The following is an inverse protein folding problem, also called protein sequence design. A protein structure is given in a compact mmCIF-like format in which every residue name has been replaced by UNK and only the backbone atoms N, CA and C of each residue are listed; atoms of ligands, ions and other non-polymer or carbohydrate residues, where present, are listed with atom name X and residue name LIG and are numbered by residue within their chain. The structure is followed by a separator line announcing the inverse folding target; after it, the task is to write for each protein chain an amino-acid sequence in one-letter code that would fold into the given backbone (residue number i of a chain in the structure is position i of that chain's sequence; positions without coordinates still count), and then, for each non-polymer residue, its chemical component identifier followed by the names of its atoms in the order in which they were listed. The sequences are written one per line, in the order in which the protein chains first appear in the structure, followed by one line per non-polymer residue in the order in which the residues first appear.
data_IF_174037039566
#
_entry.id   IF_174037039566
#
_cell.length_a   1.000
_cell.length_b   1.000
_cell.length_c   1.000
_cell.angle_alpha   90.00
_cell.angle_beta   90.00
_cell.angle_gamma   90.00
#
_symmetry.space_group_name_H-M   'P 1'
#
loop_
_entity.id
_entity.type
_entity.pdbx_description
1 polymer ?
#
# COMPACT_ATOMS: atom_id res chain seq x y z
N UNK A 1 5.81 -52.69 45.15
CA UNK A 1 4.48 -52.69 45.32
C UNK A 1 3.49 -51.45 45.04
N UNK A 2 3.05 -51.42 43.37
CA UNK A 2 1.98 -51.72 43.74
C UNK A 2 1.47 -49.98 44.24
N UNK A 3 1.82 -48.97 44.07
CA UNK A 3 0.32 -48.37 43.19
C UNK A 3 -1.20 -47.94 44.28
N UNK A 4 -1.34 -46.25 44.39
CA UNK A 4 -1.98 -46.17 45.00
C UNK A 4 -2.33 -44.59 43.94
N UNK A 5 -2.85 -44.24 42.89
CA UNK A 5 -3.57 -43.46 42.31
C UNK A 5 -4.20 -42.45 43.53
N UNK A 6 -4.29 -41.20 43.39
CA UNK A 6 -5.09 -40.32 43.84
C UNK A 6 -5.46 -39.43 42.70
N UNK A 7 -6.64 -39.67 41.78
CA UNK A 7 -7.49 -39.11 40.97
C UNK A 7 -7.78 -37.52 41.30
N UNK A 8 -6.97 -36.33 41.24
CA UNK A 8 -8.33 -34.83 41.55
C UNK A 8 -8.74 -34.89 40.08
N UNK A 9 -9.99 -34.89 39.46
CA UNK A 9 -10.42 -34.54 38.31
C UNK A 9 -10.38 -32.81 38.05
N UNK A 10 -9.42 -32.38 36.93
CA UNK A 10 -9.77 -31.49 36.46
C UNK A 10 -11.00 -31.11 35.18
N UNK A 11 -11.73 -30.48 35.89
CA UNK A 11 -13.39 -30.33 35.32
C UNK A 11 -12.32 -29.76 34.63
N UNK A 12 -11.95 -30.18 32.94
CA UNK A 12 -11.87 -29.13 31.38
C UNK A 12 -13.53 -28.73 31.03
N UNK A 13 -14.05 -27.50 31.79
CA UNK A 13 -14.63 -26.60 30.65
C UNK A 13 -14.81 -26.35 29.75
N UNK A 14 -14.80 -27.25 28.68
CA UNK A 14 -14.92 -26.52 27.20
C UNK A 14 -16.32 -25.99 27.41
N UNK A 15 -15.69 -24.63 27.54
CA UNK A 15 -16.65 -23.23 26.80
C UNK A 15 -16.46 -23.16 25.19
N UNK A 16 -17.81 -24.01 24.63
CA UNK A 16 -18.03 -23.79 23.42
C UNK A 16 -18.44 -22.42 23.10
N UNK A 17 -17.62 -21.44 22.72
CA UNK A 17 -18.00 -20.29 22.26
C UNK A 17 -18.73 -20.23 21.20
N UNK A 18 -20.20 -20.59 21.33
CA UNK A 18 -21.47 -20.37 20.42
C UNK A 18 -21.09 -18.75 20.28
N UNK A 19 -20.52 -18.01 19.01
CA UNK A 19 -20.84 -16.95 18.74
C UNK A 19 -22.70 -16.93 18.07
N UNK A 20 -23.64 -16.95 18.75
CA UNK A 20 -24.77 -16.31 18.73
C UNK A 20 -24.75 -14.98 18.08
N UNK A 21 -24.90 -14.83 16.89
CA UNK A 21 -25.36 -13.60 16.30
C UNK A 21 -26.20 -12.54 16.77
N UNK A 22 -26.46 -11.45 17.79
CA UNK A 22 -26.86 -10.67 18.05
C UNK A 22 -27.38 -10.31 17.47
N UNK A 23 -29.09 -9.84 17.16
CA UNK A 23 -29.61 -9.43 16.49
C UNK A 23 -30.31 -7.88 17.17
N UNK A 24 -29.04 -7.21 17.14
CA UNK A 24 -29.29 -5.58 17.86
C UNK A 24 -29.24 -5.24 16.60
N UNK A 25 -30.30 -4.19 16.05
CA UNK A 25 -29.99 -2.97 15.44
C UNK A 25 -30.32 -2.04 16.41
N UNK A 26 -29.11 -1.29 16.12
CA UNK A 26 -28.65 0.03 16.68
C UNK A 26 -29.77 0.93 17.03
N UNK A 27 -30.67 1.13 18.15
CA UNK A 27 -31.47 1.41 18.70
C UNK A 27 -30.73 2.97 18.35
N UNK A 28 -31.06 3.52 17.31
CA UNK A 28 -31.26 5.04 17.18
C UNK A 28 -32.61 6.23 17.85
N UNK A 29 -31.84 6.41 19.04
CA UNK A 29 -33.21 6.69 19.99
C UNK A 29 -34.42 7.50 19.51
N UNK A 30 -35.36 7.54 20.27
CA UNK A 30 -36.83 8.26 19.87
C UNK A 30 -36.45 9.43 19.64
N UNK A 31 -36.90 9.60 17.81
CA UNK A 31 -36.80 10.97 18.21
C UNK A 31 -36.40 11.31 16.48
N UNK A 32 -35.90 10.28 15.80
CA UNK A 32 -36.00 10.40 14.33
C UNK A 32 -36.75 9.70 13.31
N UNK A 33 -37.94 10.32 12.84
CA UNK A 33 -38.77 9.96 12.16
C UNK A 33 -38.48 10.62 10.23
N UNK A 34 -37.77 9.64 9.62
CA UNK A 34 -37.05 10.03 8.00
C UNK A 34 -38.35 10.67 7.40
N UNK A 35 -39.09 10.92 7.82
CA UNK A 35 -40.22 11.68 7.01
C UNK A 35 -41.47 13.09 7.89
N UNK A 36 -40.71 14.13 8.04
CA UNK A 36 -41.05 15.15 8.62
C UNK A 36 -40.00 16.15 8.38
N UNK A 37 -39.81 16.87 7.20
CA UNK A 37 -40.21 18.46 6.86
C UNK A 37 -40.32 18.64 5.63
N UNK A 38 -41.23 19.55 4.92
CA UNK A 38 -41.47 19.80 4.16
C UNK A 38 -40.79 21.19 3.24
N UNK A 39 -39.84 21.26 2.53
CA UNK A 39 -39.54 22.50 1.88
C UNK A 39 -40.58 23.85 2.09
N UNK A 40 -40.39 24.71 2.69
CA UNK A 40 -40.86 26.01 2.48
C UNK A 40 -39.73 27.01 3.50
N UNK A 41 -38.70 26.50 4.59
CA UNK A 41 -38.49 27.80 5.82
C UNK A 41 -36.89 27.53 5.79
N UNK A 42 -36.37 27.21 4.70
CA UNK A 42 -34.80 27.02 4.23
C UNK A 42 -34.56 28.09 3.30
N UNK A 43 -35.42 28.59 2.37
CA UNK A 43 -35.05 29.64 1.16
C UNK A 43 -34.74 31.00 1.26
N UNK A 44 -35.18 31.64 2.58
CA UNK A 44 -35.34 32.83 2.89
C UNK A 44 -33.99 33.54 3.79
N UNK A 45 -32.79 32.33 4.07
CA UNK A 45 -31.89 33.05 4.84
C UNK A 45 -30.54 32.59 4.22
N UNK A 46 -30.03 32.55 2.85
CA UNK A 46 -28.84 32.25 2.44
C UNK A 46 -29.22 33.71 0.81
N UNK A 47 -29.66 34.23 0.93
CA UNK A 47 -29.12 35.39 -0.13
C UNK A 47 -28.33 36.63 1.01
N UNK A 48 -27.02 36.17 0.73
CA UNK A 48 -26.37 37.21 1.28
C UNK A 48 -25.21 37.23 0.56
N UNK A 49 -25.00 38.04 -0.54
CA UNK A 49 -23.15 38.17 -0.89
C UNK A 49 -22.52 36.87 -1.58
N UNK A 50 -22.06 36.73 -2.37
CA UNK A 50 -20.84 36.04 -3.19
C UNK A 50 -19.69 37.34 -3.68
N UNK A 51 -19.09 37.90 -3.27
CA UNK A 51 -17.64 38.60 -3.82
C UNK A 51 -16.90 38.16 -4.92
N UNK A 52 -16.94 38.64 -5.64
CA UNK A 52 -16.08 38.14 -6.86
C UNK A 52 -14.54 38.23 -6.89
N UNK A 53 -13.89 37.16 -6.54
CA UNK A 53 -12.15 37.31 -6.45
C UNK A 53 -12.15 35.36 -6.14
N UNK A 54 -12.73 34.36 -7.70
CA UNK A 54 -12.04 33.48 -8.43
C UNK A 54 -11.00 33.58 -9.15
N UNK A 55 -9.67 32.92 -8.30
CA UNK A 55 -8.52 32.94 -9.37
C UNK A 55 -8.82 32.45 -11.02
N UNK A 56 -8.86 33.04 -12.04
CA UNK A 56 -8.51 32.53 -13.50
C UNK A 56 -7.56 31.01 -13.04
N UNK A 57 -8.29 29.83 -14.38
CA UNK A 57 -7.75 28.52 -14.15
C UNK A 57 -6.58 28.61 -15.19
N UNK A 58 -5.23 28.17 -14.73
CA UNK A 58 -4.21 28.15 -15.35
C UNK A 58 -4.27 27.68 -17.04
N UNK A 59 -4.11 29.11 -17.57
CA UNK A 59 -3.83 28.41 -19.22
C UNK A 59 -3.33 26.78 -19.77
N UNK A 60 -3.61 26.41 -20.10
CA UNK A 60 -3.48 25.20 -21.25
C UNK A 60 -2.28 24.56 -20.58
N UNK A 61 -2.43 23.30 -19.91
CA UNK A 61 -1.45 22.12 -20.66
C UNK A 61 -1.80 21.92 -21.65
N UNK A 62 -0.14 21.72 -22.08
CA UNK A 62 -0.49 21.24 -23.42
C UNK A 62 -0.52 19.68 -23.88
N UNK A 63 -1.95 19.23 -23.52
CA UNK A 63 -2.04 18.38 -23.76
C UNK A 63 -1.66 17.65 -25.57
N UNK A 64 -0.05 17.11 -25.32
CA UNK A 64 0.36 16.47 -26.32
C UNK A 64 -0.43 15.37 -27.14
N UNK A 65 -0.63 15.29 -28.10
CA UNK A 65 -2.00 15.28 -29.12
C UNK A 65 -1.81 13.11 -29.42
N UNK A 66 -1.16 12.66 -28.33
CA UNK A 66 -0.90 10.93 -28.16
C UNK A 66 -1.79 10.32 -27.84
N UNK A 67 -2.96 11.23 -26.83
CA UNK A 67 -3.94 10.49 -25.98
C UNK A 67 -5.38 10.61 -26.54
N UNK A 68 -4.98 10.42 -28.19
CA UNK A 68 -6.77 10.64 -28.46
C UNK A 68 -7.88 10.04 -28.53
N UNK A 69 -9.17 10.34 -27.91
CA UNK A 69 -10.12 9.27 -27.61
C UNK A 69 -10.27 8.76 -26.36
N UNK A 70 -9.56 7.89 -25.72
CA UNK A 70 -10.17 7.17 -24.48
C UNK A 70 -9.60 7.56 -22.97
N UNK A 71 -8.98 8.56 -23.22
CA UNK A 71 -9.13 9.73 -21.47
C UNK A 71 -9.96 11.09 -21.74
N UNK A 72 -10.42 10.97 -22.95
CA UNK A 72 -11.27 12.34 -23.03
C UNK A 72 -12.39 12.05 -22.10
N UNK A 73 -12.67 13.06 -21.24
CA UNK A 73 -14.46 13.34 -20.25
C UNK A 73 -15.07 13.00 -21.42
N UNK A 74 -15.82 12.53 -21.11
CA UNK A 74 -17.63 11.88 -21.37
C UNK A 74 -18.27 13.10 -21.47
N UNK A 75 -18.22 13.78 -20.27
CA UNK A 75 -18.94 15.45 -20.97
C UNK A 75 -17.99 16.23 -19.47
N UNK A 76 -18.34 17.38 -19.76
CA UNK A 76 -17.47 18.59 -18.35
C UNK A 76 -18.34 19.41 -18.13
N UNK A 77 -19.48 18.44 -17.89
CA UNK A 77 -20.64 19.80 -17.70
C UNK A 77 -21.03 18.95 -16.13
N UNK A 78 -21.32 19.79 -15.08
CA UNK A 78 -21.19 19.10 -13.54
C UNK A 78 -22.48 18.49 -13.78
N UNK A 79 -22.74 17.72 -12.48
CA UNK A 79 -23.94 16.82 -12.57
C UNK A 79 -25.56 17.75 -11.66
N UNK A 80 -26.13 17.29 -12.37
CA UNK A 80 -27.52 18.24 -11.93
C UNK A 80 -27.90 18.85 -10.53
N UNK A 81 -27.65 19.72 -10.01
CA UNK A 81 -27.69 20.08 -8.81
C UNK A 81 -29.13 19.87 -8.09
N UNK A 82 -30.12 20.18 -9.00
CA UNK A 82 -31.83 19.24 -8.46
C UNK A 82 -32.03 17.99 -8.05
N UNK A 83 -30.82 17.06 -8.68
CA UNK A 83 -30.82 16.21 -8.08
C UNK A 83 -29.75 15.30 -7.25
N UNK A 84 -28.50 16.07 -7.27
CA UNK A 84 -27.34 15.42 -6.55
C UNK A 84 -26.62 16.98 -6.00
N UNK A 85 -27.60 17.27 -4.95
CA UNK A 85 -26.99 18.01 -3.82
C UNK A 85 -26.02 18.21 -3.64
N UNK A 86 -24.35 19.31 -3.33
CA UNK A 86 -23.84 18.91 -3.20
C UNK A 86 -23.86 18.88 -1.23
N UNK A 87 -22.78 17.94 -1.11
CA UNK A 87 -23.02 17.67 0.85
C UNK A 87 -21.78 16.93 1.16
N UNK A 88 -21.18 17.49 2.68
CA UNK A 88 -19.78 17.26 3.11
C UNK A 88 -20.09 16.12 4.45
N UNK A 89 -21.49 15.71 4.48
CA UNK A 89 -21.94 15.30 5.55
C UNK A 89 -21.03 13.66 5.68
N UNK A 90 -20.32 13.30 4.32
CA UNK A 90 -19.79 12.61 4.38
C UNK A 90 -18.18 12.45 5.43
N UNK A 91 -17.89 13.36 5.44
CA UNK A 91 -16.36 13.57 6.16
C UNK A 91 -16.57 13.99 7.41
N UNK A 92 -17.98 13.82 8.08
CA UNK A 92 -17.95 13.59 9.61
C UNK A 92 -18.56 11.81 9.44
N UNK A 93 -18.76 10.84 8.52
CA UNK A 93 -18.62 9.83 9.07
C UNK A 93 -17.18 8.97 8.16
N UNK A 94 -16.62 9.36 7.59
CA UNK A 94 -15.25 9.12 7.13
C UNK A 94 -14.73 10.35 7.09
N UNK A 95 -13.97 10.48 7.89
CA UNK A 95 -13.20 11.57 8.02
C UNK A 95 -11.72 11.50 7.29
N UNK A 96 -11.10 12.44 6.44
CA UNK A 96 -9.83 12.10 5.50
C UNK A 96 -8.97 12.70 7.01
N UNK A 97 -7.62 11.48 6.99
CA UNK A 97 -6.44 12.00 7.80
C UNK A 97 -5.29 11.93 7.07
N UNK A 98 -4.08 12.49 7.86
CA UNK A 98 -2.64 12.13 7.23
C UNK A 98 -2.93 12.79 5.54
N UNK A 99 -3.83 13.24 5.55
CA UNK A 99 -3.57 14.46 3.91
C UNK A 99 -2.76 15.72 4.10
N UNK A 100 -2.14 16.60 3.34
CA UNK A 100 -1.59 17.44 3.34
C UNK A 100 -2.59 18.43 3.08
N UNK A 101 -2.26 19.84 3.80
CA UNK A 101 -3.17 20.85 3.45
C UNK A 101 -2.94 21.07 1.91
N UNK A 102 -2.08 21.40 1.49
CA UNK A 102 -1.90 21.70 -0.10
C UNK A 102 -2.70 20.57 -1.09
N UNK A 103 -2.93 19.64 -0.69
CA UNK A 103 -3.29 18.20 -1.99
C UNK A 103 -5.20 18.18 -1.21
N UNK A 104 -5.45 18.86 -0.89
CA UNK A 104 -7.07 19.17 -0.79
C UNK A 104 -7.53 19.95 -1.75
N UNK A 105 -6.62 20.76 -2.55
CA UNK A 105 -7.06 21.33 -3.85
C UNK A 105 -7.55 20.13 -5.15
N UNK A 106 -7.09 19.38 -4.36
CA UNK A 106 -7.73 18.45 -5.68
C UNK A 106 -8.62 17.04 -5.33
N UNK A 107 -8.94 16.01 -5.80
CA UNK A 107 -10.34 15.40 -5.72
C UNK A 107 -9.40 14.17 -4.79
N UNK A 108 -9.58 14.24 -3.40
CA UNK A 108 -9.37 12.45 -2.57
C UNK A 108 -9.61 11.50 -3.10
N UNK A 109 -8.92 10.32 -3.96
CA UNK A 109 -9.35 9.15 -4.09
C UNK A 109 -10.21 8.26 -3.07
N UNK A 110 -11.37 7.64 -3.24
CA UNK A 110 -11.80 6.85 -2.19
C UNK A 110 -11.88 4.95 -2.15
N UNK A 111 -11.21 4.38 -3.77
CA UNK A 111 -11.22 3.17 -3.62
C UNK A 111 -10.09 2.77 -4.72
N UNK A 112 -8.82 3.47 -4.30
CA UNK A 112 -7.22 3.21 -4.33
C UNK A 112 -7.05 2.43 -3.05
N UNK A 113 -5.76 1.42 -3.07
CA UNK A 113 -5.10 -0.15 -2.65
C UNK A 113 -4.60 0.68 -1.70
N UNK A 114 -3.94 2.22 -1.57
CA UNK A 114 -3.90 2.50 -0.14
C UNK A 114 -4.71 3.50 0.33
N UNK A 115 -6.00 4.00 0.44
CA UNK A 115 -6.56 4.57 0.57
C UNK A 115 -6.63 4.24 3.02
N UNK A 116 -6.23 3.11 3.17
CA UNK A 116 -6.06 2.92 4.67
C UNK A 116 -4.91 4.19 5.10
N UNK A 117 -4.34 4.79 4.64
CA UNK A 117 -2.89 5.44 5.18
C UNK A 117 -3.85 6.74 5.08
N UNK A 118 -4.96 6.63 4.58
CA UNK A 118 -5.85 8.38 4.34
C UNK A 118 -7.23 8.91 5.42
N UNK A 119 -7.46 7.38 5.88
CA UNK A 119 -8.48 7.25 6.84
C UNK A 119 -8.48 6.18 8.10
N UNK A 120 -9.14 6.25 8.85
CA UNK A 120 -9.24 5.70 10.35
C UNK A 120 -10.51 4.29 9.96
N UNK A 121 -9.87 3.93 11.09
CA UNK A 121 -11.31 2.73 10.70
C UNK A 121 -12.07 2.50 12.12
N UNK A 122 -12.07 3.41 13.16
CA UNK A 122 -12.69 4.01 14.25
C UNK A 122 -13.12 5.42 14.49
N UNK A 123 -14.10 5.16 15.28
CA UNK A 123 -14.47 6.64 16.22
C UNK A 123 -13.08 7.61 16.98
N UNK A 124 -12.01 7.09 16.70
CA UNK A 124 -11.37 7.11 18.11
C UNK A 124 -9.64 7.30 17.72
N UNK A 125 -9.68 7.13 16.43
CA UNK A 125 -8.35 7.49 15.77
C UNK A 125 -7.33 6.12 16.44
N UNK A 126 -7.67 5.19 17.11
CA UNK A 126 -6.93 4.51 18.04
C UNK A 126 -6.36 3.38 17.15
N UNK A 127 -7.18 2.97 16.03
CA UNK A 127 -6.45 1.52 14.90
C UNK A 127 -6.76 2.32 13.25
N UNK A 128 -5.54 1.97 12.42
CA UNK A 128 -5.42 1.70 10.82
C UNK A 128 -4.92 0.57 10.67
N UNK A 129 -5.74 0.36 9.41
CA UNK A 129 -5.13 -0.51 8.82
C UNK A 129 -3.74 -0.53 7.88
N UNK A 130 -3.17 -1.64 7.41
CA UNK A 130 -2.21 -1.89 6.21
C UNK A 130 -3.02 -1.28 4.68
N UNK A 131 -2.11 -0.59 4.05
CA UNK A 131 -1.90 -0.61 2.68
C UNK A 131 -1.20 -2.32 1.75
N UNK A 132 -1.84 -2.31 0.44
CA UNK A 132 -1.09 -3.25 0.53
C UNK A 132 -0.51 -3.04 -1.15
N UNK A 133 0.44 -2.53 -1.13
CA UNK A 133 1.44 -2.48 -2.68
C UNK A 133 1.72 -3.68 -3.27
N UNK A 134 2.09 -4.54 -2.67
CA UNK A 134 2.54 -5.55 -3.11
C UNK A 134 4.02 -5.44 -4.16
N UNK A 135 4.84 -6.67 -3.51
CA UNK A 135 5.03 -7.35 -2.55
C UNK A 135 4.40 -7.32 -0.75
N UNK A 136 5.24 -6.01 -0.72
CA UNK A 136 4.98 -5.33 0.57
C UNK A 136 3.32 -4.81 1.34
N UNK A 137 2.97 -5.26 2.08
CA UNK A 137 2.09 -4.54 3.13
C UNK A 137 2.76 -3.20 3.73
N UNK A 138 2.27 -1.89 3.88
CA UNK A 138 2.64 -1.22 4.33
C UNK A 138 1.53 -0.51 5.53
N UNK A 139 1.90 0.05 6.59
CA UNK A 139 1.24 0.80 7.59
C UNK A 139 2.12 2.03 8.28
N UNK A 140 0.98 2.99 8.98
CA UNK A 140 1.33 4.49 9.60
C UNK A 140 0.86 4.03 11.16
N UNK A 141 2.04 3.09 11.87
CA UNK A 141 1.39 3.46 13.27
C UNK A 141 0.92 4.12 14.05
N UNK A 142 -0.09 3.59 15.00
CA UNK A 142 -0.54 4.70 16.01
C UNK A 142 -0.07 4.75 17.55
N UNK A 143 0.88 4.09 17.39
CA UNK A 143 1.75 3.68 18.46
C UNK A 143 2.95 3.28 18.50
N UNK A 144 3.77 3.68 18.99
CA UNK A 144 5.13 3.29 18.56
C UNK A 144 5.82 1.95 18.46
N UNK A 145 6.64 1.55 17.60
CA UNK A 145 7.58 2.60 17.22
C UNK A 145 6.55 3.21 15.63
N UNK A 146 7.08 4.60 15.45
CA UNK A 146 6.21 5.21 14.46
C UNK A 146 7.24 4.93 13.12
N UNK A 147 6.46 5.38 12.37
CA UNK A 147 7.27 5.92 10.59
C UNK A 147 6.30 4.96 9.77
N UNK A 148 7.53 4.53 8.24
CA UNK A 148 6.72 3.33 7.74
C UNK A 148 6.75 2.25 8.02
N UNK A 149 6.17 1.46 8.36
CA UNK A 149 5.83 -0.02 8.99
C UNK A 149 5.92 -1.31 7.70
N UNK A 150 6.56 -2.15 7.32
CA UNK A 150 6.69 -2.90 6.21
C UNK A 150 6.22 -4.49 6.76
N UNK A 151 5.70 -5.14 6.10
CA UNK A 151 5.19 -6.23 6.46
C UNK A 151 5.52 -7.32 4.81
N UNK A 152 6.08 -8.23 4.75
CA UNK A 152 6.23 -8.96 3.99
C UNK A 152 5.14 -10.31 4.39
N UNK A 153 3.61 -10.08 4.44
CA UNK A 153 2.84 -10.90 5.13
C UNK A 153 2.73 -12.71 4.35
N UNK A 154 3.03 -12.73 3.44
CA UNK A 154 2.78 -14.09 2.93
C UNK A 154 3.67 -14.85 3.87
N UNK A 155 4.76 -14.34 4.60
CA UNK A 155 5.52 -15.57 4.95
C UNK A 155 4.69 -16.02 6.30
N UNK A 156 3.60 -15.01 6.60
CA UNK A 156 2.81 -15.32 7.91
C UNK A 156 1.15 -16.09 7.42
N UNK A 157 1.42 -16.63 6.32
CA UNK A 157 0.00 -17.07 5.38
C UNK A 157 -0.34 -18.22 6.37
N UNK A 158 -2.00 -18.35 7.05
CA UNK A 158 -2.44 -19.14 7.45
C UNK A 158 -3.29 -19.95 6.96
N UNK A 159 -3.02 -21.02 6.73
CA UNK A 159 -4.34 -21.88 5.44
C UNK A 159 -5.07 -22.97 6.39
N UNK A 160 -6.70 -22.41 6.09
CA UNK A 160 -7.50 -23.34 7.21
C UNK A 160 -6.90 -24.65 6.44
N UNK A 161 -7.78 -25.91 7.88
CA UNK A 161 -7.95 -27.23 7.59
C UNK A 161 -8.88 -27.54 6.11
N UNK A 162 -7.71 -28.53 5.76
CA UNK A 162 -8.44 -28.81 4.29
C UNK A 162 -9.71 -29.82 4.44
N UNK A 163 -10.68 -29.63 3.58
CA UNK A 163 -11.90 -30.36 3.90
C UNK A 163 -12.36 -31.17 2.52
N UNK A 164 -11.95 -32.03 1.97
CA UNK A 164 -12.22 -32.80 0.72
C UNK A 164 -11.25 -32.16 -0.63
N UNK A 165 -10.30 -32.31 -0.78
CA UNK A 165 -9.78 -31.03 -1.20
C UNK A 165 -9.45 -29.88 -1.42
N UNK A 166 -10.34 -29.08 -0.35
CA UNK A 166 -10.66 -27.81 -1.08
C UNK A 166 -10.27 -27.04 0.73
N UNK A 167 -9.54 -26.04 0.27
CA UNK A 167 -9.72 -25.13 1.54
C UNK A 167 -10.90 -23.88 1.60
N UNK A 168 -11.26 -23.41 2.74
CA UNK A 168 -12.43 -22.50 2.78
C UNK A 168 -11.44 -21.22 2.97
N UNK A 169 -10.52 -21.22 3.25
CA UNK A 169 -9.99 -19.61 3.60
C UNK A 169 -8.43 -19.38 4.19
N UNK A 170 -7.53 -18.47 3.46
CA UNK A 170 -6.19 -18.36 4.22
C UNK A 170 -6.69 -16.62 4.35
N UNK A 171 -5.84 -16.70 5.02
CA UNK A 171 -5.06 -15.35 6.33
C UNK A 171 -4.20 -15.07 5.81
N UNK A 172 -3.62 -13.90 6.11
CA UNK A 172 -2.08 -13.14 6.11
C UNK A 172 -2.08 -12.01 7.28
N UNK A 173 -1.94 -12.34 8.45
CA UNK A 173 -1.37 -11.43 9.85
C UNK A 173 -0.67 -10.49 9.34
N UNK A 174 -0.74 -9.58 10.19
CA UNK A 174 0.53 -8.37 9.94
C UNK A 174 1.32 -8.34 10.71
N UNK A 175 2.62 -8.08 10.54
CA UNK A 175 3.66 -8.22 11.78
C UNK A 175 4.56 -7.28 11.20
N UNK A 176 5.46 -6.59 12.48
CA UNK A 176 6.71 -5.60 12.00
C UNK A 176 7.44 -6.01 11.44
N UNK A 177 7.75 -6.47 10.17
CA UNK A 177 9.07 -6.88 9.68
C UNK A 177 10.14 -6.00 9.83
N UNK A 178 9.91 -4.66 9.50
CA UNK A 178 10.64 -3.32 9.30
C UNK A 178 9.71 -2.37 9.47
N UNK A 179 10.63 -1.29 10.00
CA UNK A 179 9.76 -0.10 10.05
C UNK A 179 11.06 0.95 10.04
N UNK A 180 11.01 1.52 9.01
CA UNK A 180 11.58 2.77 8.48
C UNK A 180 11.07 4.29 9.79
N UNK A 181 12.25 4.63 10.27
CA UNK A 181 11.71 5.40 11.55
C UNK A 181 12.66 6.37 11.62
N UNK A 182 12.80 7.26 12.89
CA UNK A 182 13.84 7.92 13.48
C UNK A 182 13.56 8.00 15.05
N UNK A 183 14.74 8.02 15.22
CA UNK A 183 15.04 8.52 16.63
C UNK A 183 14.17 10.28 17.39
N UNK A 184 13.76 10.73 16.75
CA UNK A 184 12.84 11.64 16.56
C UNK A 184 11.47 11.30 16.60
N UNK A 185 11.20 10.07 16.52
CA UNK A 185 9.72 9.71 15.93
C UNK A 185 9.63 8.76 17.40
N UNK A 186 10.65 8.58 18.27
CA UNK A 186 10.81 7.34 19.14
C UNK A 186 9.98 7.64 20.23
N UNK A 187 9.80 8.50 21.23
CA UNK A 187 8.67 9.28 22.06
C UNK A 187 7.63 9.89 21.26
N UNK A 188 7.45 10.56 20.28
CA UNK A 188 6.37 11.56 19.65
C UNK A 188 5.90 11.22 18.64
N UNK A 189 4.87 11.09 18.07
CA UNK A 189 3.78 10.70 17.42
C UNK A 189 4.60 11.55 16.19
N UNK A 190 4.74 11.09 15.20
CA UNK A 190 5.52 12.65 14.04
C UNK A 190 3.90 12.77 13.19
N UNK A 191 4.07 13.95 12.60
CA UNK A 191 3.09 14.32 11.72
C UNK A 191 3.29 12.93 10.12
N UNK A 192 1.95 12.64 10.08
CA UNK A 192 2.11 11.75 8.57
C UNK A 192 1.35 12.39 8.07
N UNK A 193 1.63 12.58 6.46
CA UNK A 193 0.74 13.34 5.40
C UNK A 193 1.46 12.88 4.23
N UNK A 194 0.04 11.84 3.52
CA UNK A 194 -0.08 11.91 2.24
C UNK A 194 0.06 13.40 1.42
N UNK A 195 0.95 13.85 0.63
CA UNK A 195 0.67 15.23 -0.26
C UNK A 195 0.73 15.12 -2.08
N UNK A 196 0.79 14.06 -2.13
CA UNK A 196 0.29 13.66 -3.69
C UNK A 196 0.34 12.37 -4.32
N UNK A 197 -0.31 12.22 -4.83
CA UNK A 197 -0.89 10.76 -5.11
C UNK A 197 -1.32 11.40 -6.89
N UNK A 198 -0.92 9.62 -7.52
CA UNK A 198 -1.07 9.42 -9.26
C UNK A 198 -1.96 8.22 -9.49
N UNK A 199 -1.78 7.77 -10.65
CA UNK A 199 -2.15 6.34 -10.86
C UNK A 199 -1.58 5.28 -10.54
N UNK A 200 -0.12 5.40 -10.36
CA UNK A 200 0.89 4.16 -9.95
C UNK A 200 0.79 4.64 -8.30
N UNK A 201 0.45 5.45 -7.69
CA UNK A 201 0.67 5.75 -6.33
C UNK A 201 0.40 7.13 -5.45
N UNK A 202 1.17 7.04 -4.18
CA UNK A 202 0.81 7.89 -3.50
C UNK A 202 2.01 8.65 -3.10
N UNK A 203 2.65 9.69 -2.48
CA UNK A 203 3.76 9.83 -2.04
C UNK A 203 3.14 10.52 -0.63
N UNK A 204 4.06 9.94 0.51
CA UNK A 204 4.12 10.10 1.91
C UNK A 204 5.43 11.10 2.25
N UNK A 205 4.99 11.65 3.55
CA UNK A 205 6.20 12.72 4.45
C UNK A 205 5.74 12.21 5.96
N UNK A 206 6.27 11.88 6.39
CA UNK A 206 6.44 11.71 7.74
C UNK A 206 7.66 13.07 8.67
N UNK A 207 6.92 13.75 9.55
CA UNK A 207 7.75 14.91 9.61
C UNK A 207 7.30 14.61 11.39
N UNK A 208 8.83 15.07 11.55
CA UNK A 208 8.80 15.40 13.89
C UNK A 208 8.48 16.77 13.57
N UNK A 209 7.48 16.92 14.70
CA UNK A 209 6.53 18.46 14.69
C UNK A 209 7.53 19.24 15.73
N UNK A 210 8.51 18.93 16.25
CA UNK A 210 9.39 19.58 16.87
C UNK A 210 10.63 20.79 15.73
N UNK A 211 11.11 19.25 15.31
CA UNK A 211 12.42 19.78 14.39
C UNK A 211 11.61 20.45 12.81
N UNK A 212 10.87 19.91 12.59
CA UNK A 212 10.30 20.57 11.13
C UNK A 212 10.87 19.29 10.14
N UNK A 213 11.65 18.44 10.51
CA UNK A 213 12.26 17.36 9.72
C UNK A 213 11.83 16.81 9.61
N UNK A 214 11.52 16.03 8.07
CA UNK A 214 10.38 14.71 7.30
C UNK A 214 11.57 13.92 6.98
N UNK A 215 10.96 12.79 6.85
CA UNK A 215 11.30 11.37 6.33
C UNK A 215 10.05 11.71 4.91
N UNK A 216 10.87 11.68 3.28
CA UNK A 216 9.69 11.10 2.34
C UNK A 216 10.03 9.81 1.63
N UNK A 217 8.42 9.54 1.48
CA UNK A 217 8.22 7.67 1.03
C UNK A 217 7.56 7.90 -0.33
N UNK A 218 7.62 7.70 -1.18
CA UNK A 218 6.89 7.01 -2.54
C UNK A 218 5.98 5.52 -1.89
N UNK A 219 4.67 5.47 -2.26
CA UNK A 219 4.35 4.10 -2.52
C UNK A 219 3.26 3.77 -3.33
N UNK A 220 4.17 2.98 -4.18
CA UNK A 220 4.09 2.31 -5.66
C UNK A 220 3.99 0.93 -5.86
N UNK A 221 2.59 0.75 -6.10
CA UNK A 221 1.97 -0.70 -6.47
C UNK A 221 3.25 -1.78 -6.92
N UNK A 222 3.41 -2.94 -6.75
CA UNK A 222 4.56 -3.37 -7.14
C UNK A 222 6.23 -2.80 -6.91
N UNK A 223 6.15 -1.67 -5.96
CA UNK A 223 7.95 -1.45 -5.23
C UNK A 223 8.80 -2.45 -4.77
N UNK A 224 9.80 -2.62 -5.72
CA UNK A 224 10.47 -3.92 -5.43
C UNK A 224 11.65 -3.21 -3.74
N UNK A 225 11.61 -2.23 -3.47
CA UNK A 225 12.05 -1.93 -2.14
C UNK A 225 11.44 -0.47 -1.60
N UNK A 226 11.22 -0.79 -0.26
CA UNK A 226 10.52 0.43 0.23
C UNK A 226 11.60 1.24 0.45
N UNK A 227 11.15 2.81 0.80
CA UNK A 227 12.18 3.52 1.14
C UNK A 227 11.58 4.66 1.96
N UNK A 228 12.96 5.68 2.24
CA UNK A 228 12.38 6.70 3.00
C UNK A 228 13.70 7.72 2.84
N UNK A 229 13.60 8.53 2.24
CA UNK A 229 14.33 9.52 2.17
C UNK A 229 14.48 10.96 3.45
N UNK A 230 15.33 10.76 3.92
CA UNK A 230 15.70 11.62 5.07
C UNK A 230 15.80 12.91 4.93
N UNK A 231 15.75 14.16 5.88
CA UNK A 231 16.43 15.25 5.97
C UNK A 231 16.72 15.52 7.20
N UNK A 232 17.85 15.11 7.18
CA UNK A 232 19.00 15.38 8.98
C UNK A 232 17.97 14.87 9.84
N UNK A 233 17.27 13.64 9.84
CA UNK A 233 16.64 13.19 10.94
C UNK A 233 17.94 12.01 11.15
N UNK A 234 17.84 11.23 12.53
CA UNK A 234 18.38 10.02 13.03
C UNK A 234 18.11 8.82 12.52
N UNK A 235 18.18 8.12 11.67
CA UNK A 235 17.87 6.68 11.45
C UNK A 235 17.17 5.93 12.23
N UNK A 236 16.08 5.15 12.19
CA UNK A 236 15.75 4.37 13.15
C UNK A 236 15.45 2.71 12.51
N UNK A 237 15.48 2.29 12.20
CA UNK A 237 14.80 0.47 11.62
C UNK A 237 14.22 -0.06 12.76
N UNK A 238 13.19 0.04 13.00
CA UNK A 238 12.52 -0.56 14.17
C UNK A 238 11.97 -1.98 13.35
N UNK A 239 11.76 -3.78 14.14
CA UNK A 239 11.51 -4.93 14.18
C UNK A 239 10.87 -5.61 15.19
N UNK A 240 10.03 -5.91 15.24
CA UNK A 240 9.32 -6.36 16.69
C UNK A 240 10.34 -8.21 16.52
N UNK A 241 11.27 -8.55 15.47
CA UNK A 241 11.79 -9.65 15.40
C UNK A 241 13.36 -8.90 16.39
N UNK A 242 13.81 -10.32 16.66
CA UNK A 242 15.64 -10.22 16.86
C UNK A 242 15.94 -10.08 15.70
N UNK A 243 16.81 -9.01 15.72
CA UNK A 243 17.99 -9.28 14.79
C UNK A 243 19.22 -9.69 15.25
N UNK A 244 19.48 -11.53 14.11
CA UNK A 244 20.55 -12.12 14.98
C UNK A 244 21.42 -11.57 14.49
N UNK A 245 21.96 -11.18 12.95
CA UNK A 245 23.10 -10.72 12.81
C UNK A 245 22.92 -9.56 11.77
N UNK A 246 24.06 -9.01 11.50
CA UNK A 246 24.50 -7.99 10.24
C UNK A 246 25.37 -7.89 9.51
N UNK A 247 25.70 -8.00 8.63
CA UNK A 247 26.56 -7.80 8.01
C UNK A 247 26.40 -6.26 7.14
N UNK A 248 27.36 -5.54 7.28
CA UNK A 248 28.11 -4.24 7.10
C UNK A 248 29.05 -4.43 6.33
N UNK A 249 29.74 -5.35 5.79
CA UNK A 249 31.21 -5.31 5.54
C UNK A 249 31.74 -4.45 4.02
N UNK A 250 30.28 -4.01 3.27
CA UNK A 250 30.30 -3.38 2.15
C UNK A 250 29.60 -1.87 2.20
N UNK A 251 30.23 -1.11 2.01
CA UNK A 251 29.63 0.78 2.76
C UNK A 251 27.94 0.97 2.08
N UNK A 252 27.23 1.32 3.24
CA UNK A 252 25.86 1.49 2.44
C UNK A 252 25.29 0.45 1.95
N UNK A 253 25.67 -0.92 2.68
CA UNK A 253 25.05 -2.25 2.49
C UNK A 253 24.85 -2.55 3.81
N UNK A 254 23.59 -3.09 4.47
CA UNK A 254 23.40 -4.41 5.91
C UNK A 254 22.78 -5.12 5.04
N UNK A 255 22.98 -6.23 5.18
CA UNK A 255 22.37 -7.43 5.21
C UNK A 255 21.72 -7.97 6.49
N UNK A 256 20.39 -8.06 6.78
CA UNK A 256 19.89 -7.91 8.03
C UNK A 256 19.56 -9.58 8.21
N UNK A 257 19.54 -10.06 9.25
CA UNK A 257 19.20 -11.26 9.35
C UNK A 257 18.36 -11.34 10.31
N UNK A 258 16.81 -11.91 10.49
CA UNK A 258 16.12 -11.92 11.81
C UNK A 258 15.65 -13.48 12.61
N UNK A 259 15.52 -13.34 13.63
CA UNK A 259 15.43 -14.65 13.76
C UNK A 259 13.68 -15.22 13.55
N UNK A 260 13.32 -14.98 12.66
CA UNK A 260 11.73 -15.27 11.96
C UNK A 260 12.09 -16.36 10.56
N UNK A 261 13.94 -15.74 10.18
CA UNK A 261 14.02 -17.07 8.57
C UNK A 261 13.92 -15.91 7.65
N UNK A 262 13.60 -14.46 7.56
CA UNK A 262 13.63 -13.54 7.48
C UNK A 262 15.18 -12.79 7.12
N UNK A 263 15.35 -12.42 5.19
CA UNK A 263 16.08 -11.80 5.37
C UNK A 263 16.40 -10.36 4.67
N UNK A 264 16.63 -9.26 5.13
CA UNK A 264 16.37 -7.97 4.55
C UNK A 264 17.84 -7.59 4.07
N UNK A 265 17.63 -6.99 2.92
CA UNK A 265 19.00 -5.94 2.39
C UNK A 265 18.36 -4.40 2.69
N UNK A 266 19.33 -3.44 3.12
CA UNK A 266 19.17 -2.09 3.37
C UNK A 266 20.52 -1.35 2.55
N UNK A 267 19.77 -0.58 1.96
CA UNK A 267 21.34 0.41 0.86
C UNK A 267 20.71 1.84 1.34
N UNK A 268 21.55 2.38 1.35
CA UNK A 268 21.99 3.60 2.02
C UNK A 268 22.42 4.62 0.89
N UNK A 269 21.67 5.16 0.27
CA UNK A 269 22.09 6.61 -1.10
C UNK A 269 23.83 7.30 -0.16
N UNK A 270 23.76 7.88 1.09
CA UNK A 270 25.16 7.88 1.43
C UNK A 270 26.09 6.90 2.35
N UNK A 271 26.93 6.44 1.42
CA UNK A 271 27.76 5.51 2.76
C UNK A 271 27.97 6.07 3.56
N UNK A 272 28.44 6.68 4.06
CA UNK A 272 28.75 7.13 5.23
C UNK A 272 27.74 6.50 6.46
N UNK A 273 26.33 6.52 6.14
CA UNK A 273 25.16 5.81 7.34
C UNK A 273 26.22 4.49 7.79
N UNK A 274 25.99 4.50 9.69
CA UNK A 274 26.35 3.90 10.60
C UNK A 274 25.09 3.48 10.96
N UNK A 275 24.95 2.07 11.50
CA UNK A 275 24.29 1.49 12.25
C UNK A 275 24.66 0.79 13.36
N UNK A 276 24.16 1.13 14.62
CA UNK A 276 24.15 0.24 15.70
C UNK A 276 23.24 -0.96 15.68
N UNK A 277 23.28 -1.60 16.40
CA UNK A 277 22.39 -3.12 16.99
C UNK A 277 21.71 -2.29 18.31
N UNK A 278 20.38 -1.66 18.48
CA UNK A 278 20.11 -1.72 20.11
C UNK A 278 19.00 -3.17 19.98
N UNK A 279 19.18 -4.01 21.32
CA UNK A 279 18.73 -4.77 21.65
C UNK A 279 17.28 -4.77 22.30
N UNK A 280 16.27 -5.94 22.64
CA UNK A 280 15.36 -5.83 23.55
C UNK A 280 14.43 -4.23 23.63
N UNK A 281 14.71 -3.90 22.42
CA UNK A 281 13.38 -2.87 22.42
C UNK A 281 12.33 -3.35 22.99
N UNK A 282 11.58 -2.22 24.30
CA UNK A 282 10.03 -2.53 24.15
C UNK A 282 9.13 -1.88 23.53
N UNK A 283 8.54 -2.58 22.25
CA UNK A 283 7.39 -1.94 21.42
C UNK A 283 6.33 -1.45 22.24
N UNK A 284 6.02 -2.96 22.79
CA UNK A 284 5.00 -3.01 23.73
C UNK A 284 4.97 -3.72 24.84
N UNK A 285 3.85 -3.66 26.41
CA UNK A 285 3.48 -4.51 27.36
C UNK A 285 4.25 -5.57 26.95
N UNK A 286 3.68 -6.26 25.76
CA UNK A 286 3.96 -7.63 25.53
C UNK A 286 4.74 -8.12 24.14
N UNK A 287 5.27 -7.04 23.62
CA UNK A 287 6.34 -7.00 22.95
C UNK A 287 7.44 -6.15 23.03
N UNK A 288 8.49 -7.44 22.24
CA UNK A 288 10.27 -6.97 22.41
C UNK A 288 11.00 -7.44 20.95
N UNK A 289 11.57 -6.35 20.54
CA UNK A 289 12.48 -7.28 19.29
C UNK A 289 13.61 -5.96 19.20
N UNK A 290 14.08 -5.56 18.41
CA UNK A 290 15.58 -4.68 18.11
C UNK A 290 15.23 -4.04 16.84
N UNK A 291 16.39 -2.37 17.13
CA UNK A 291 16.66 -1.87 16.12
C UNK A 291 17.99 -1.32 15.75
N UNK A 292 17.79 -1.19 14.27
CA UNK A 292 19.38 -0.48 13.99
C UNK A 292 19.24 1.06 14.51
N UNK A 293 20.39 1.84 14.38
CA UNK A 293 20.10 3.15 14.86
C UNK A 293 21.21 3.96 14.34
N UNK A 294 21.20 4.41 14.05
CA UNK A 294 21.97 5.61 13.39
C UNK A 294 23.03 6.75 14.92
N UNK A 295 23.85 6.79 14.19
CA UNK A 295 24.23 7.61 15.76
C UNK A 295 24.32 9.38 15.40
N UNK A 296 24.11 9.75 14.30
CA UNK A 296 23.61 11.37 13.77
C UNK A 296 22.76 11.23 12.50
N UNK A 297 22.39 12.42 12.72
CA UNK A 297 21.39 12.83 11.80
C UNK A 297 21.99 12.24 10.47
N UNK A 298 21.19 11.98 9.45
CA UNK A 298 21.25 11.51 8.28
C UNK A 298 20.51 12.17 7.03
N UNK A 299 20.91 12.44 5.80
CA UNK A 299 20.70 13.04 4.43
C UNK A 299 20.88 12.36 3.76
N UNK A 300 19.56 11.64 3.35
CA UNK A 300 19.80 10.94 1.89
C UNK A 300 18.60 9.34 1.87
N UNK A 301 18.75 8.59 1.42
CA UNK A 301 17.64 7.81 0.92
C UNK A 301 18.21 6.40 1.17
N UNK A 302 17.24 5.68 2.48
CA UNK A 302 17.07 4.46 2.96
C UNK A 302 16.20 4.02 1.90
N UNK A 303 16.76 2.40 1.41
CA UNK A 303 15.80 1.47 1.03
C UNK A 303 15.86 0.50 1.25
N UNK A 304 15.08 -0.80 1.35
CA UNK A 304 14.97 -1.62 1.99
C UNK A 304 14.25 -2.53 1.08
N UNK A 305 14.63 -3.84 0.86
CA UNK A 305 13.89 -5.24 0.25
C UNK A 305 13.92 -6.48 0.68
N UNK A 306 12.77 -7.67 1.04
CA UNK A 306 12.76 -8.63 1.32
C UNK A 306 14.19 -9.45 0.22
N UNK A 307 14.84 -10.16 1.20
CA UNK A 307 15.96 -11.29 0.32
C UNK A 307 14.64 -12.40 0.08
N UNK A 308 14.60 -12.77 -1.28
CA UNK A 308 14.12 -14.08 -2.05
C UNK A 308 14.80 -15.31 -1.44
N UNK A 309 13.61 -16.14 -1.12
CA UNK A 309 14.51 -17.33 -0.24
C UNK A 309 15.44 -17.91 -1.35
N UNK A 310 16.72 -18.13 -0.89
CA UNK A 310 18.06 -19.17 -1.73
C UNK A 310 18.37 -18.37 -2.87
N UNK A 311 18.30 -16.74 -2.68
CA UNK A 311 18.97 -15.88 -3.40
C UNK A 311 20.34 -14.99 -2.78
N UNK A 312 21.22 -14.84 -3.53
CA UNK A 312 22.59 -13.83 -2.77
C UNK A 312 21.93 -12.70 -2.70
N UNK A 313 22.64 -12.18 -1.33
CA UNK A 313 22.25 -10.73 -1.04
C UNK A 313 22.78 -9.99 -2.26
N UNK A 314 23.39 -10.24 -3.02
CA UNK A 314 23.72 -9.16 -4.43
C UNK A 314 22.66 -9.01 -5.21
N UNK A 315 21.64 -9.87 -5.38
CA UNK A 315 20.44 -9.91 -6.59
C UNK A 315 19.84 -8.32 -6.33
N UNK A 316 20.27 -7.76 -5.70
CA UNK A 316 19.41 -6.50 -5.77
C UNK A 316 20.73 -4.94 -6.11
N UNK A 317 21.49 -5.28 -5.83
CA UNK A 317 22.58 -4.35 -5.81
C UNK A 317 22.76 -3.52 -7.06
N UNK A 318 22.79 -3.83 -8.10
CA UNK A 318 22.80 -3.24 -9.68
C UNK A 318 21.43 -2.02 -9.87
N UNK A 319 20.38 -2.26 -9.15
CA UNK A 319 19.00 -1.87 -9.61
C UNK A 319 18.60 -0.76 -7.60
N UNK A 320 19.74 -1.02 -6.70
CA UNK A 320 19.09 -0.50 -5.45
C UNK A 320 19.11 1.40 -5.58
N UNK A 321 19.44 1.70 -6.77
CA UNK A 321 19.42 3.29 -6.26
C UNK A 321 18.73 3.78 -7.53
N UNK A 322 17.84 2.64 -8.49
CA UNK A 322 17.20 3.14 -8.95
C UNK A 322 15.36 2.88 -8.27
N UNK A 323 14.15 3.25 -8.44
CA UNK A 323 12.95 3.18 -7.23
C UNK A 323 11.95 4.31 -8.42
N UNK A 324 10.96 3.89 -8.31
CA UNK A 324 9.31 4.10 -8.69
C UNK A 324 8.90 5.32 -7.39
N UNK A 325 8.45 6.45 -8.25
CA UNK A 325 7.73 7.33 -7.53
C UNK A 325 6.27 7.79 -7.47
N UNK A 326 6.02 7.51 -8.64
CA UNK A 326 5.07 7.30 -8.98
C UNK A 326 4.69 6.62 -10.55
N UNK A 327 3.38 6.61 -11.38
CA UNK A 327 3.52 6.64 -12.74
C UNK A 327 1.94 6.99 -13.53
N UNK A 328 2.29 6.93 -14.99
CA UNK A 328 0.85 7.82 -15.38
C UNK A 328 0.44 6.67 -16.87
N UNK A 329 -0.34 6.54 -17.19
CA UNK A 329 -1.26 5.49 -18.26
C UNK A 329 -1.26 6.16 -19.36
N UNK A 330 -0.91 5.54 -20.72
CA UNK A 330 -1.32 6.26 -21.75
C UNK A 330 -2.24 4.98 -22.57
N UNK A 331 -3.15 4.82 -23.48
CA UNK A 331 -3.83 3.96 -23.88
C UNK A 331 -3.57 3.98 -25.49
N UNK A 332 -3.18 3.47 -26.06
CA UNK A 332 -2.78 3.53 -27.50
C UNK A 332 -4.14 3.27 -28.04
N UNK A 333 -4.93 2.11 -27.99
CA UNK A 333 -6.01 1.46 -29.08
C UNK A 333 -6.54 1.00 -27.92
N UNK A 334 -7.40 0.06 -27.90
CA UNK A 334 -8.74 -1.00 -27.44
C UNK A 334 -7.93 -2.28 -26.81
N UNK A 335 -6.91 -2.36 -26.84
CA UNK A 335 -5.94 -3.63 -26.75
C UNK A 335 -4.81 -3.13 -25.87
N UNK A 336 -4.32 -1.96 -25.93
CA UNK A 336 -2.69 -1.85 -25.88
C UNK A 336 -2.83 -0.17 -25.35
N UNK A 337 -2.17 -0.51 -23.89
CA UNK A 337 -1.62 0.59 -23.11
C UNK A 337 -0.79 0.25 -22.27
N UNK A 338 -0.20 1.53 -22.05
CA UNK A 338 1.18 1.58 -21.69
C UNK A 338 1.77 2.18 -20.17
N UNK A 339 1.98 1.57 -19.59
CA UNK A 339 2.55 2.36 -18.11
C UNK A 339 3.96 2.98 -18.41
N UNK A 340 3.80 4.08 -17.60
CA UNK A 340 5.39 5.11 -17.72
C UNK A 340 5.68 4.99 -16.83
N UNK A 341 6.35 4.69 -15.35
CA UNK A 341 6.88 4.23 -13.92
C UNK A 341 8.05 6.22 -14.19
N UNK A 342 7.37 6.94 -13.06
CA UNK A 342 8.04 8.08 -12.52
C UNK A 342 9.42 7.18 -11.50
N UNK A 343 10.55 7.63 -12.32
CA UNK A 343 11.73 7.02 -11.45
C UNK A 343 12.69 8.08 -10.92
N UNK A 344 13.19 7.21 -9.81
CA UNK A 344 14.51 8.49 -9.18
C UNK A 344 15.49 7.70 -8.92
N UNK A 345 16.89 8.18 -8.95
CA UNK A 345 18.26 7.61 -8.63
C UNK A 345 18.99 7.47 -9.56
N UNK A 346 20.26 7.19 -9.25
CA UNK A 346 21.54 7.14 -10.10
C UNK A 346 21.40 5.91 -11.04
N UNK A 347 21.10 4.58 -10.97
CA UNK A 347 21.33 3.63 -11.33
C UNK A 347 20.16 3.13 -12.27
N UNK A 348 19.00 4.23 -12.42
CA UNK A 348 17.78 3.85 -13.56
C UNK A 348 18.69 3.86 -14.72
N UNK A 349 19.53 4.11 -15.64
CA UNK A 349 20.28 4.02 -16.28
C UNK A 349 20.60 2.33 -16.88
N UNK A 350 20.81 2.11 -15.74
CA UNK A 350 21.21 -0.13 -15.59
C UNK A 350 19.44 0.07 -15.87
N UNK A 351 18.80 0.34 -15.07
CA UNK A 351 17.23 -0.57 -15.08
C UNK A 351 16.10 -0.26 -13.64
N UNK A 352 15.27 0.01 -14.15
CA UNK A 352 14.28 -0.15 -13.09
C UNK A 352 13.49 -1.59 -12.25
N UNK A 353 14.15 -2.17 -11.31
CA UNK A 353 13.16 -3.70 -10.67
C UNK A 353 12.42 -3.03 -10.57
N UNK A 354 10.92 -3.55 -10.66
CA UNK A 354 9.42 -3.36 -10.55
C UNK A 354 8.76 -4.49 -10.44
N UNK A 355 8.15 -5.09 -9.52
CA UNK A 355 7.23 -6.60 -9.30
C UNK A 355 6.02 -6.41 -10.05
N UNK A 356 6.20 -7.25 -11.03
CA UNK A 356 4.79 -7.32 -12.03
C UNK A 356 3.71 -8.53 -10.99
N UNK A 357 2.56 -8.35 -11.27
CA UNK A 357 1.55 -9.33 -10.94
C UNK A 357 1.57 -10.35 -12.11
N UNK A 358 0.75 -11.55 -12.17
CA UNK A 358 0.54 -12.71 -13.11
C UNK A 358 0.17 -12.14 -14.22
N UNK A 359 -1.06 -11.45 -13.97
CA UNK A 359 -1.93 -10.81 -15.55
C UNK A 359 -0.96 -9.88 -15.62
N UNK A 360 0.23 -9.07 -15.11
CA UNK A 360 0.74 -8.09 -16.07
C UNK A 360 1.97 -8.69 -16.79
N UNK A 361 2.40 -9.98 -16.29
CA UNK A 361 3.60 -10.94 -16.99
C UNK A 361 2.55 -11.69 -18.20
N UNK A 362 1.80 -11.83 -17.82
CA UNK A 362 0.77 -12.42 -19.11
C UNK A 362 0.78 -11.90 -20.41
N UNK A 363 0.31 -10.36 -20.28
CA UNK A 363 0.03 -9.15 -21.13
C UNK A 363 1.28 -8.09 -21.65
N UNK A 364 2.24 -8.30 -20.89
CA UNK A 364 3.05 -7.36 -20.70
C UNK A 364 3.76 -7.89 -22.38
N UNK A 365 4.04 -6.95 -23.40
CA UNK A 365 4.90 -6.73 -24.53
C UNK A 365 6.50 -7.39 -24.27
N UNK A 366 7.39 -8.61 -25.81
CA UNK A 366 8.35 -7.98 -25.50
C UNK A 366 8.52 -9.47 -25.14
N UNK A 367 9.92 -10.08 -24.23
CA UNK A 367 9.74 -10.79 -23.86
C UNK A 367 10.53 -10.51 -21.93
N UNK A 368 8.85 -10.92 -21.31
CA UNK A 368 9.20 -10.39 -19.86
C UNK A 368 9.61 -11.41 -19.28
N UNK A 369 10.32 -11.40 -17.79
CA UNK A 369 11.05 -12.39 -17.00
C UNK A 369 9.86 -13.08 -16.86
N UNK A 370 9.92 -14.61 -16.51
CA UNK A 370 8.80 -15.22 -16.24
C UNK A 370 8.94 -15.52 -14.53
N UNK A 371 9.04 -16.56 -13.81
CA UNK A 371 9.39 -16.96 -12.64
C UNK A 371 9.77 -18.58 -13.32
N UNK A 372 9.82 -18.94 -14.26
CA UNK A 372 10.53 -19.90 -14.46
C UNK A 372 12.48 -19.35 -15.22
N UNK A 373 12.58 -17.87 -15.52
CA UNK A 373 13.17 -17.81 -16.04
C UNK A 373 14.70 -17.76 -15.08
N UNK A 374 15.94 -17.99 -15.84
CA UNK A 374 17.52 -18.12 -14.83
C UNK A 374 17.35 -16.97 -14.34
N UNK A 375 17.05 -16.49 -12.98
CA UNK A 375 17.95 -15.26 -12.61
C UNK A 375 16.81 -14.80 -12.19
N UNK A 376 15.82 -15.31 -12.27
CA UNK A 376 14.39 -14.40 -11.92
C UNK A 376 14.36 -14.14 -10.55
N UNK A 377 14.10 -12.87 -9.99
CA UNK A 377 13.45 -12.45 -8.79
C UNK A 377 12.06 -12.58 -8.54
N UNK A 378 11.48 -13.32 -7.48
CA UNK A 378 9.90 -14.13 -7.48
C UNK A 378 9.42 -13.54 -5.75
N UNK A 379 9.03 -12.69 -5.47
CA UNK A 379 8.09 -12.59 -4.68
C UNK A 379 6.70 -12.77 -4.79
N UNK A 380 6.30 -13.33 -3.23
CA UNK A 380 4.96 -13.54 -3.64
C UNK A 380 3.68 -12.20 -3.09
N UNK A 381 2.78 -11.53 -3.58
CA UNK A 381 1.58 -11.04 -3.54
C UNK A 381 1.20 -11.38 -2.16
N UNK A 382 0.27 -10.46 -1.43
CA UNK A 382 -0.72 -11.34 -0.15
C UNK A 382 -2.18 -12.03 -1.09
N UNK A 383 -2.98 -11.53 -2.02
CA UNK A 383 -3.73 -12.36 -2.81
C UNK A 383 -3.29 -12.72 -4.03
N UNK A 384 -2.71 -12.58 -4.96
CA UNK A 384 -2.69 -12.42 -6.11
C UNK A 384 -1.59 -13.28 -6.68
N UNK A 385 -1.42 -14.20 -5.85
CA UNK A 385 -0.06 -15.04 -6.69
C UNK A 385 1.40 -14.14 -6.95
N UNK A 386 2.12 -15.60 -7.51
CA UNK A 386 3.88 -15.28 -7.44
C UNK A 386 3.97 -13.48 -8.16
N UNK A 387 4.51 -13.02 -8.19
CA UNK A 387 5.03 -11.25 -8.80
C UNK A 387 6.97 -11.95 -9.48
N UNK A 388 6.36 -11.57 -10.51
CA UNK A 388 8.24 -11.66 -11.43
C UNK A 388 8.71 -10.17 -11.41
N UNK A 389 9.84 -9.94 -10.67
CA UNK A 389 10.43 -8.70 -11.12
C UNK A 389 11.12 -8.60 -12.41
N UNK A 390 10.78 -7.54 -13.19
CA UNK A 390 10.99 -7.06 -14.36
C UNK A 390 11.96 -5.89 -14.34
N UNK A 391 12.93 -5.99 -15.13
CA UNK A 391 14.10 -4.87 -15.16
C UNK A 391 14.09 -3.97 -16.29
N UNK A 392 14.09 -2.68 -16.05
CA UNK A 392 13.22 -2.21 -17.72
C UNK A 392 14.71 -0.89 -17.32
N UNK A 393 15.07 -0.65 -18.61
CA UNK A 393 16.04 0.47 -18.70
C UNK A 393 15.44 1.76 -19.32
N UNK A 394 14.27 1.31 -19.76
CA UNK A 394 12.93 2.52 -20.31
C UNK A 394 12.03 2.56 -19.45
N UNK A 395 12.01 2.83 -18.32
CA UNK A 395 10.68 3.22 -17.13
C UNK A 395 9.13 3.00 -17.69
N UNK A 396 9.01 2.25 -18.65
CA UNK A 396 8.30 1.83 -19.15
C UNK A 396 7.38 0.41 -19.13
N UNK A 397 6.45 0.06 -19.09
CA UNK A 397 5.08 -1.18 -19.44
C UNK A 397 4.54 -0.90 -20.45
N UNK A 398 4.77 -1.67 -21.53
CA UNK A 398 3.67 -1.46 -22.89
C UNK A 398 3.05 -3.29 -22.48
N UNK A 399 1.45 -2.84 -22.67
CA UNK A 399 0.91 -4.51 -22.14
C UNK A 399 0.13 -4.82 -23.92
N UNK A 400 -0.14 -5.55 -24.13
CA UNK A 400 -1.52 -6.04 -24.87
C UNK A 400 -2.35 -6.78 -24.68
N UNK A 401 -3.98 -6.34 -24.47
CA UNK A 401 -4.69 -7.30 -24.07
C UNK A 401 -5.73 -8.07 -25.64
N UNK A 402 -5.84 -9.29 -25.46
CA UNK A 402 -6.70 -10.02 -26.70
C UNK A 402 -7.87 -9.55 -26.81
N UNK A 403 -8.33 -9.19 -27.45
CA UNK A 403 -10.14 -8.96 -28.25
C UNK A 403 -10.52 -10.01 -27.88
N UNK A 404 -11.74 -10.01 -27.08
CA UNK A 404 -12.59 -10.83 -26.56
C UNK A 404 -13.33 -11.25 -28.28
N UNK A 405 -12.99 -12.61 -28.92
CA UNK A 405 -13.82 -13.30 -29.86
C UNK A 405 -15.54 -13.79 -30.05
N UNK A 406 -15.62 -13.73 -28.48
CA UNK A 406 -17.15 -14.00 -28.41
C UNK A 406 -18.24 -11.94 -28.54
N UNK A 407 -19.15 -12.85 -29.34
CA UNK A 407 -20.25 -11.82 -29.34
C UNK A 407 -20.66 -11.52 -28.62
N UNK A 408 -20.71 -10.79 -27.77
CA UNK A 408 -21.51 -9.92 -26.89
C UNK A 408 -22.79 -8.98 -27.31
N UNK A 409 -24.03 -9.37 -27.39
CA UNK A 409 -25.10 -8.67 -28.29
C UNK A 409 -26.20 -9.00 -26.65
N UNK A 410 -27.35 -7.90 -26.67
CA UNK A 410 -27.88 -7.97 -25.93
C UNK A 410 -28.86 -9.42 -25.72
N UNK A 411 -29.13 -9.82 -26.73
CA UNK A 411 -29.68 -11.29 -26.80
C UNK A 411 -28.69 -12.59 -27.08
N UNK A 412 -28.78 -13.17 -26.59
CA UNK A 412 -28.23 -14.55 -26.14
C UNK A 412 -28.49 -15.67 -27.83
N UNK A 413 -27.38 -16.15 -27.87
CA UNK A 413 -26.52 -16.40 -29.62
C UNK A 413 -27.54 -17.58 -29.76
N UNK A 414 -28.35 -17.34 -30.41
CA UNK A 414 -29.64 -18.93 -31.05
C UNK A 414 -28.53 -19.53 -31.31
N UNK A 415 -28.03 -20.31 -30.77
CA UNK A 415 -27.28 -21.82 -31.30
C UNK A 415 -28.07 -22.82 -32.16
N UNK A 416 -28.35 -22.97 -33.31
CA UNK A 416 -28.37 -23.42 -34.33
C UNK A 416 -29.69 -23.63 -35.11
N UNK A 417 -29.30 -23.09 -36.77
CA UNK A 417 -30.18 -23.95 -37.59
C UNK A 417 -29.03 -24.60 -38.13
N UNK A 418 -28.35 -26.13 -37.56
CA UNK A 418 -28.49 -27.17 -38.55
C UNK A 418 -29.12 -28.27 -39.72
N UNK A 419 -28.56 -27.76 -40.69
CA UNK A 419 -28.56 -28.39 -41.81
C UNK A 419 -30.36 -28.87 -42.36
N UNK A 420 -30.59 -27.81 -43.63
CA UNK A 420 -31.01 -28.44 -44.52
C UNK A 420 -30.44 -29.42 -45.40
N UNK A 421 -30.55 -30.48 -45.70
CA UNK A 421 -30.14 -31.23 -46.21
C UNK A 421 -31.61 -30.89 -47.75
N UNK A 422 -31.13 -30.56 -48.33
CA UNK A 422 -31.93 -30.90 -49.81
C UNK A 422 -30.66 -30.77 -50.57
#
# INVERSE_FOLDING_TARGET
MKVLTLLQATLLAVTAHHVTASPSNPDVGEGYNCLQDTVKGATDKLVGTLSPNAPEPPSSINLDSKCGGYFAPFGTDGPAEERFVRNNSLKKIVPTINVAQEALNQPIPTNKWWANIIHVTDLKNLTNYAAWSNPYAVKLPRTAPYGLQTCYSYTYREIAPEVNGTVKEYNHSYHNDLTLSSQEFFSDEPKYEVYEWDEGGAKLRTCDESSGKCTESALVSGMAFVSATYDGLTPRIDTEHDIVDVDDSAPGKFVIHLNNSQTWVLYASDKSLSLRVEESVVFSVNASGSSLVADAGYSGTIRVALLPENADDTVYDEFASCMARGGSVTMESRTRYTLHWDVEGSTCSVGLLHFALPHQVESLSGSPTTSSSSGAIVLHSATRGEMVGQVTATPTWSFVEPEADFKVDFCRETRGELEEVS
#
